data_IF_155124270313
#
_entry.id   IF_155124270313
#
_cell.length_a   1.000
_cell.length_b   1.000
_cell.length_c   1.000
_cell.angle_alpha   90.00
_cell.angle_beta   90.00
_cell.angle_gamma   90.00
#
_symmetry.space_group_name_H-M   'P 1'
#
loop_
_entity.id
_entity.type
_entity.pdbx_description
1 polymer ?
#
# COMPACT_ATOMS: atom_id res chain seq x y z
N UNK A 1 23.13 6.30 16.55
CA UNK A 1 21.83 7.54 16.41
C UNK A 1 21.06 7.12 15.20
N UNK A 2 19.71 7.19 15.55
CA UNK A 2 18.82 6.21 14.88
C UNK A 2 18.33 7.30 13.19
N UNK A 3 18.89 6.69 12.17
CA UNK A 3 18.82 7.56 10.89
C UNK A 3 17.03 7.07 11.06
N UNK A 4 16.14 8.07 11.36
CA UNK A 4 14.65 7.75 11.16
C UNK A 4 14.94 8.21 9.54
N UNK A 5 14.40 7.35 8.28
CA UNK A 5 14.34 7.89 6.90
C UNK A 5 12.76 9.24 7.41
N UNK A 6 13.21 10.34 7.66
CA UNK A 6 11.90 11.22 7.61
C UNK A 6 11.68 11.51 5.87
N UNK A 7 10.33 10.52 6.33
CA UNK A 7 9.14 10.67 5.25
C UNK A 7 8.44 12.09 4.91
N UNK A 8 8.14 12.12 3.48
CA UNK A 8 7.29 12.97 2.90
C UNK A 8 6.22 13.46 3.84
N UNK A 9 6.17 14.29 4.51
CA UNK A 9 4.61 14.80 5.98
C UNK A 9 3.91 15.15 4.29
N UNK A 10 3.59 14.98 3.17
CA UNK A 10 2.39 14.90 2.99
C UNK A 10 1.87 13.63 2.23
N UNK A 11 3.06 13.08 2.59
CA UNK A 11 2.59 11.38 2.14
C UNK A 11 2.06 10.74 3.20
N UNK A 12 2.71 11.26 4.59
CA UNK A 12 2.50 10.45 5.82
C UNK A 12 1.07 10.70 6.12
N UNK A 13 0.62 12.22 5.89
CA UNK A 13 -0.55 12.80 6.15
C UNK A 13 -1.60 12.04 4.87
N UNK A 14 -1.27 11.81 4.02
CA UNK A 14 -2.11 10.58 3.08
C UNK A 14 -2.54 9.83 4.06
N UNK A 15 -1.35 9.22 4.22
CA UNK A 15 -1.62 7.62 4.59
C UNK A 15 -2.40 7.49 6.06
N UNK A 16 -2.21 8.80 7.01
CA UNK A 16 -3.00 8.67 8.12
C UNK A 16 -4.34 8.70 8.01
N UNK A 17 -5.11 9.61 6.83
CA UNK A 17 -6.07 9.70 6.49
C UNK A 17 -6.82 8.75 5.62
N UNK A 18 -6.06 8.08 4.95
CA UNK A 18 -6.64 6.91 4.05
C UNK A 18 -6.69 5.54 5.39
N UNK A 19 -6.10 5.39 6.61
CA UNK A 19 -6.29 4.73 7.32
C UNK A 19 -7.59 5.08 7.92
N UNK A 20 -8.13 6.29 8.93
CA UNK A 20 -9.06 6.61 9.47
C UNK A 20 -10.09 6.75 8.25
N UNK A 21 -10.11 6.68 6.84
CA UNK A 21 -11.25 6.59 6.08
C UNK A 21 -11.48 5.11 6.03
N UNK A 22 -10.49 3.80 6.05
CA UNK A 22 -10.90 2.62 6.14
C UNK A 22 -11.25 2.26 7.55
N UNK A 23 -10.84 3.09 8.54
CA UNK A 23 -11.43 2.31 10.10
C UNK A 23 -13.01 3.03 9.90
N UNK A 24 -13.50 4.24 9.90
CA UNK A 24 -14.75 4.78 9.91
C UNK A 24 -15.87 3.88 8.60
N UNK A 25 -15.27 3.84 7.23
CA UNK A 25 -15.62 3.19 6.45
C UNK A 25 -16.15 1.65 6.56
N UNK A 26 -15.57 0.76 8.23
CA UNK A 26 -16.24 -0.46 8.29
C UNK A 26 -17.37 -0.15 9.12
N UNK A 27 -17.77 1.03 9.69
CA UNK A 27 -19.07 1.60 10.13
C UNK A 27 -19.88 2.23 9.73
N UNK A 28 -19.83 3.85 8.80
CA UNK A 28 -20.32 4.75 8.41
C UNK A 28 -19.85 4.83 7.48
N UNK A 29 -21.18 5.64 6.24
CA UNK A 29 -21.22 5.41 5.18
C UNK A 29 -20.38 7.01 4.66
N UNK A 30 -19.38 6.94 3.84
CA UNK A 30 -18.30 7.65 3.79
C UNK A 30 -18.90 8.74 2.66
N UNK A 31 -19.29 9.85 2.55
CA UNK A 31 -19.65 10.35 1.47
C UNK A 31 -18.44 10.50 0.17
N UNK A 32 -18.56 10.68 -0.87
CA UNK A 32 -17.68 9.88 -1.86
C UNK A 32 -16.83 10.96 -2.40
N UNK A 33 -17.23 12.35 -2.17
CA UNK A 33 -16.27 13.01 -1.76
C UNK A 33 -15.23 12.88 -1.60
N UNK A 34 -15.19 12.69 -0.14
CA UNK A 34 -14.01 12.11 0.52
C UNK A 34 -12.81 11.22 0.01
N UNK A 35 -13.74 10.13 -0.37
CA UNK A 35 -12.61 9.08 -1.34
C UNK A 35 -11.80 9.68 -2.51
N UNK A 36 -12.63 10.34 -3.02
CA UNK A 36 -12.25 11.34 -4.31
C UNK A 36 -11.21 11.91 -4.07
N UNK A 37 -11.42 13.39 -3.13
CA UNK A 37 -10.75 14.20 -2.66
C UNK A 37 -8.74 13.50 -2.37
N UNK A 38 -8.92 12.36 -1.51
CA UNK A 38 -8.02 11.74 -1.40
C UNK A 38 -7.15 11.10 -1.93
N UNK A 39 -7.78 10.57 -2.69
CA UNK A 39 -7.11 9.78 -3.97
C UNK A 39 -6.60 10.96 -5.35
N UNK A 40 -7.19 11.71 -5.23
CA UNK A 40 -6.64 13.13 -6.33
C UNK A 40 -5.67 13.85 -5.56
N UNK A 41 -5.86 13.58 -3.96
CA UNK A 41 -4.01 14.40 -3.59
C UNK A 41 -3.44 13.66 -3.68
N UNK A 42 -3.22 12.30 -3.75
CA UNK A 42 -2.22 11.31 -3.61
C UNK A 42 -1.84 11.50 -4.63
N UNK A 43 -2.38 11.01 -6.11
CA UNK A 43 -1.68 11.68 -7.63
C UNK A 43 -1.11 12.91 -7.70
N UNK A 44 -1.71 13.95 -7.04
CA UNK A 44 -1.08 15.68 -6.99
C UNK A 44 0.25 15.45 -6.23
N UNK A 45 0.35 14.57 -5.09
CA UNK A 45 1.50 14.59 -4.22
C UNK A 45 2.50 13.76 -5.04
N UNK A 46 1.91 12.53 -6.03
CA UNK A 46 3.28 11.93 -6.55
C UNK A 46 3.52 12.83 -7.88
N UNK A 47 2.96 13.74 -8.40
CA UNK A 47 3.30 14.20 -9.64
C UNK A 47 4.05 15.15 -8.85
N UNK A 48 4.11 15.91 -7.63
CA UNK A 48 4.35 17.04 -6.92
C UNK A 48 6.01 16.62 -7.19
N UNK A 49 6.19 14.96 -5.90
CA UNK A 49 7.49 14.30 -5.85
C UNK A 49 8.31 14.40 -6.27
N UNK A 50 7.59 13.95 -8.03
CA UNK A 50 8.58 13.97 -9.33
C UNK A 50 9.87 14.80 -9.22
N UNK A 51 9.28 16.20 -9.31
CA UNK A 51 9.83 17.10 -9.79
C UNK A 51 9.69 18.35 -8.59
N UNK A 52 9.94 18.90 -7.15
CA UNK A 52 9.40 19.41 -6.54
C UNK A 52 9.97 20.89 -7.01
N UNK A 53 10.92 20.94 -7.83
CA UNK A 53 11.82 22.16 -8.16
C UNK A 53 10.98 23.44 -9.43
N UNK A 54 10.01 22.36 -10.02
CA UNK A 54 9.56 21.93 -11.51
C UNK A 54 8.63 23.76 -11.07
N UNK A 55 8.50 24.70 -11.63
CA UNK A 55 7.31 25.42 -11.36
C UNK A 55 5.80 25.13 -11.75
N UNK A 56 5.40 24.22 -12.16
CA UNK A 56 4.26 23.40 -12.61
C UNK A 56 4.16 22.53 -11.54
N UNK A 57 4.97 22.19 -11.38
CA UNK A 57 4.58 20.75 -10.13
C UNK A 57 4.40 21.66 -8.66
N UNK A 58 5.18 22.80 -8.87
CA UNK A 58 5.26 23.64 -7.05
C UNK A 58 4.27 24.04 -6.71
N UNK A 59 3.39 24.58 -8.33
CA UNK A 59 1.97 25.04 -7.84
C UNK A 59 0.84 24.07 -7.40
N UNK A 60 0.90 23.28 -8.11
CA UNK A 60 0.26 22.34 -6.84
C UNK A 60 0.21 21.89 -5.72
N UNK A 61 1.28 22.24 -4.77
CA UNK A 61 1.40 22.55 -3.39
C UNK A 61 0.20 22.80 -2.51
N UNK A 62 -0.47 24.26 -3.07
CA UNK A 62 -1.62 24.63 -1.86
C UNK A 62 -2.81 23.73 -2.66
N UNK A 63 -3.05 23.24 -3.78
CA UNK A 63 -4.47 22.18 -4.26
C UNK A 63 -4.03 20.69 -3.01
N UNK A 64 -2.83 20.40 -3.10
CA UNK A 64 -2.89 19.12 -2.25
C UNK A 64 -2.97 19.44 -1.00
N UNK A 65 -2.95 20.18 -0.35
CA UNK A 65 -3.01 20.74 1.20
C UNK A 65 -4.40 20.90 1.23
N UNK A 66 -5.57 21.84 0.20
CA UNK A 66 -6.73 22.16 0.28
C UNK A 66 -6.91 20.21 0.42
N UNK A 67 -6.99 19.70 -0.60
CA UNK A 67 -7.36 18.43 -0.89
C UNK A 67 -7.28 17.58 0.42
N UNK A 68 -6.42 17.55 1.21
CA UNK A 68 -6.01 16.65 2.68
C UNK A 68 -6.39 17.95 4.05
N UNK A 69 -6.84 19.16 3.87
CA UNK A 69 -7.39 20.01 4.79
C UNK A 69 -9.02 19.77 4.74
N UNK A 70 -9.62 19.45 3.67
CA UNK A 70 -11.19 18.93 3.61
C UNK A 70 -11.11 17.96 3.78
N UNK A 71 -10.37 16.76 3.35
CA UNK A 71 -10.80 15.48 3.63
C UNK A 71 -10.91 15.52 5.24
N UNK A 72 -9.58 16.10 6.03
CA UNK A 72 -9.25 15.73 7.29
C UNK A 72 -10.43 16.36 8.41
N UNK A 73 -11.05 17.43 7.99
CA UNK A 73 -11.95 18.63 8.88
C UNK A 73 -13.25 16.97 7.95
N UNK A 74 -13.35 16.57 7.40
CA UNK A 74 -14.86 15.41 7.06
C UNK A 74 -14.37 14.38 7.69
N UNK A 75 -13.55 13.83 7.60
CA UNK A 75 -12.91 12.72 8.50
C UNK A 75 -12.85 12.75 9.69
N UNK A 76 -12.38 13.82 10.54
CA UNK A 76 -12.45 14.10 12.12
C UNK A 76 -13.47 13.84 12.88
N UNK A 77 -14.23 15.73 11.71
CA UNK A 77 -16.10 15.38 12.11
C UNK A 77 -16.66 14.18 12.04
N UNK A 78 -16.28 13.05 11.51
CA UNK A 78 -17.35 11.44 11.48
C UNK A 78 -16.45 10.97 13.15
N UNK A 79 -15.56 11.44 12.76
CA UNK A 79 -14.42 10.36 13.84
C UNK A 79 -15.10 10.98 15.52
N UNK A 80 -15.81 12.15 15.58
CA UNK A 80 -16.30 12.32 16.55
C UNK A 80 -17.62 11.53 17.17
N UNK A 81 -18.21 10.60 15.69
CA UNK A 81 -19.23 9.41 16.45
C UNK A 81 -18.68 8.07 17.82
N UNK A 82 -16.98 7.88 16.96
CA UNK A 82 -16.83 7.04 17.83
C UNK A 82 -16.19 7.65 19.83
N UNK A 83 -15.85 8.91 19.88
CA UNK A 83 -15.45 9.55 21.18
C UNK A 83 -14.21 9.89 21.06
N UNK A 84 -14.37 10.76 22.37
CA UNK A 84 -13.33 11.54 22.57
C UNK A 84 -11.81 10.90 22.27
N UNK A 85 -11.28 9.78 23.12
CA UNK A 85 -10.16 8.78 22.66
C UNK A 85 -10.00 8.36 21.84
N UNK A 86 -10.81 8.17 20.72
CA UNK A 86 -10.46 7.77 19.23
C UNK A 86 -10.45 8.99 18.64
N UNK A 87 -10.90 10.12 18.73
CA UNK A 87 -10.14 11.31 18.45
C UNK A 87 -9.06 11.81 18.42
N UNK A 88 -9.02 11.48 19.90
CA UNK A 88 -7.44 12.14 20.27
C UNK A 88 -6.00 11.03 19.66
N UNK A 89 -6.65 10.31 19.71
CA UNK A 89 -5.45 9.31 18.95
C UNK A 89 -5.53 9.66 17.54
N UNK A 90 -6.18 9.98 17.08
CA UNK A 90 -6.03 10.47 14.92
C UNK A 90 -5.66 11.48 14.65
N UNK A 91 -6.04 12.79 15.97
CA UNK A 91 -5.43 13.52 16.28
C UNK A 91 -3.63 13.65 16.63
N UNK A 92 -3.12 12.52 17.60
CA UNK A 92 -2.10 12.49 17.55
C UNK A 92 -0.97 12.44 16.27
N UNK A 93 -1.78 11.07 15.82
CA UNK A 93 -1.26 9.92 14.64
C UNK A 93 -1.33 11.31 13.76
N UNK A 94 -2.07 12.47 13.10
CA UNK A 94 -1.92 13.22 11.97
C UNK A 94 -0.88 14.23 12.52
N UNK A 95 -0.47 14.93 14.01
CA UNK A 95 0.84 15.48 14.54
C UNK A 95 1.96 14.58 14.16
N UNK A 96 1.93 13.55 14.06
CA UNK A 96 3.22 12.58 13.82
C UNK A 96 3.10 12.67 12.51
N UNK A 97 2.20 12.37 11.77
CA UNK A 97 2.30 12.64 10.54
C UNK A 97 3.16 14.06 9.52
N UNK A 98 2.25 14.98 10.57
CA UNK A 98 3.17 16.42 9.93
C UNK A 98 4.13 16.89 10.68
N UNK A 99 4.88 15.80 11.05
CA UNK A 99 6.34 16.12 11.86
C UNK A 99 7.71 15.12 11.01
N UNK A 100 6.81 14.52 9.68
CA UNK A 100 7.44 13.80 9.51
C UNK A 100 7.86 12.24 9.84
N UNK A 101 7.26 11.60 10.89
CA UNK A 101 7.02 10.53 11.58
C UNK A 101 6.19 9.65 10.84
N UNK A 102 6.83 8.31 10.71
CA UNK A 102 6.25 6.84 9.95
C UNK A 102 5.77 6.51 10.93
N UNK A 103 4.03 6.67 10.81
CA UNK A 103 2.98 6.66 11.64
C UNK A 103 2.60 5.37 11.74
N UNK A 104 2.06 4.90 9.94
CA UNK A 104 2.13 3.33 9.51
C UNK A 104 3.48 2.74 9.35
N UNK A 105 3.66 1.57 9.45
CA UNK A 105 4.69 0.89 8.00
C UNK A 105 4.48 0.63 7.22
N UNK A 106 4.13 1.83 5.94
CA UNK A 106 4.23 0.86 4.70
C UNK A 106 4.90 -0.59 4.28
N UNK A 107 4.00 -0.97 3.91
CA UNK A 107 4.25 -2.11 3.51
C UNK A 107 5.28 -1.84 1.76
N UNK A 108 6.74 -1.24 1.55
CA UNK A 108 6.81 -1.14 0.53
C UNK A 108 6.35 -2.05 -0.99
N UNK A 109 5.12 -2.31 -1.06
CA UNK A 109 5.21 -3.09 -2.59
C UNK A 109 5.56 -2.00 -3.46
N UNK A 110 6.73 -2.50 -3.82
CA UNK A 110 7.49 -2.01 -4.93
C UNK A 110 6.82 -2.79 -5.94
N UNK A 111 6.16 -2.05 -6.85
CA UNK A 111 5.42 -2.55 -8.12
C UNK A 111 6.77 -2.96 -8.58
N UNK A 112 7.56 -3.25 -8.95
CA UNK A 112 8.68 -4.25 -9.54
C UNK A 112 8.29 -4.04 -10.83
N UNK A 113 8.76 -3.66 -11.89
CA UNK A 113 8.39 -4.20 -13.27
C UNK A 113 9.20 -6.08 -13.29
N UNK A 114 8.37 -6.48 -13.68
CA UNK A 114 9.12 -7.80 -13.66
C UNK A 114 9.43 -8.41 -15.35
N UNK A 115 11.08 -8.30 -15.83
CA UNK A 115 11.41 -8.24 -17.26
C UNK A 115 11.25 -9.79 -17.39
N UNK A 116 10.71 -9.85 -18.50
CA UNK A 116 10.62 -11.23 -19.12
C UNK A 116 8.86 -11.90 -18.67
N UNK A 117 8.02 -11.41 -17.99
CA UNK A 117 6.97 -11.39 -17.94
C UNK A 117 6.02 -11.54 -19.31
N UNK A 118 5.64 -13.16 -19.83
CA UNK A 118 5.42 -13.01 -20.86
C UNK A 118 4.17 -11.93 -21.13
N UNK A 119 3.94 -11.54 -22.67
CA UNK A 119 2.43 -10.84 -22.71
C UNK A 119 1.71 -11.68 -23.03
N UNK A 120 0.90 -11.65 -22.43
CA UNK A 120 -1.06 -12.27 -21.93
C UNK A 120 -1.41 -13.48 -21.03
N UNK A 121 0.10 -13.38 -20.29
CA UNK A 121 -0.27 -13.97 -19.05
C UNK A 121 -1.15 -13.51 -17.60
N UNK A 122 -1.82 -14.27 -17.12
CA UNK A 122 -1.92 -13.68 -15.83
C UNK A 122 -0.99 -13.27 -14.73
N UNK A 123 -1.00 -13.13 -13.16
CA UNK A 123 0.09 -13.36 -12.82
C UNK A 123 -0.37 -13.10 -10.92
N UNK A 124 -0.23 -13.74 -10.55
CA UNK A 124 -0.19 -13.60 -8.53
C UNK A 124 0.85 -13.28 -7.67
N UNK A 125 0.93 -12.52 -6.91
CA UNK A 125 2.17 -11.97 -6.31
C UNK A 125 1.95 -12.31 -5.17
N UNK A 126 2.83 -13.02 -4.00
CA UNK A 126 2.41 -13.17 -2.50
C UNK A 126 3.41 -13.23 -1.76
N UNK A 127 3.58 -12.82 -0.39
CA UNK A 127 5.24 -12.44 0.44
C UNK A 127 4.73 -13.58 1.50
N UNK A 128 6.22 -13.96 1.59
CA UNK A 128 6.75 -14.89 2.93
C UNK A 128 7.27 -13.62 3.58
N UNK A 129 6.93 -15.02 5.18
CA UNK A 129 7.46 -13.67 6.16
C UNK A 129 9.32 -13.89 6.28
N UNK A 130 9.73 -15.60 5.92
CA UNK A 130 11.23 -15.60 5.97
C UNK A 130 11.15 -16.19 4.47
N UNK A 131 12.53 -15.94 4.08
CA UNK A 131 13.14 -16.60 2.68
C UNK A 131 12.75 -17.65 2.54
N UNK A 132 11.83 -18.37 1.18
CA UNK A 132 12.45 -19.90 0.95
C UNK A 132 12.71 -20.09 -0.33
N UNK A 133 13.21 -21.02 -0.48
CA UNK A 133 14.19 -21.94 -1.42
C UNK A 133 13.11 -22.10 -2.95
N UNK A 134 13.66 -21.36 -3.83
CA UNK A 134 12.80 -21.72 -5.04
C UNK A 134 12.74 -23.22 -5.56
N UNK A 135 13.54 -24.20 -5.40
CA UNK A 135 13.74 -25.65 -5.18
C UNK A 135 12.43 -26.13 -4.95
N UNK A 136 12.13 -25.65 -3.64
CA UNK A 136 10.43 -26.17 -3.36
C UNK A 136 9.50 -25.64 -3.99
N UNK A 137 9.37 -25.31 -5.16
CA UNK A 137 8.25 -24.70 -5.94
C UNK A 137 8.05 -25.51 -7.50
N UNK A 138 10.07 -25.82 -8.00
CA UNK A 138 10.08 -26.27 -8.96
C UNK A 138 8.88 -27.68 -9.96
N UNK A 139 8.80 -28.32 -8.37
CA UNK A 139 8.06 -29.73 -9.02
C UNK A 139 6.31 -28.88 -9.45
N UNK A 140 6.07 -28.17 -8.88
CA UNK A 140 4.34 -27.85 -8.43
C UNK A 140 4.41 -26.98 -10.04
N UNK A 141 6.00 -26.05 -10.25
CA UNK A 141 5.75 -25.46 -11.66
C UNK A 141 5.71 -26.24 -12.93
N UNK A 142 6.51 -27.20 -12.86
CA UNK A 142 6.40 -28.16 -14.05
C UNK A 142 5.01 -29.14 -14.14
N UNK A 143 4.65 -29.27 -13.12
CA UNK A 143 3.50 -29.49 -13.46
C UNK A 143 2.15 -29.28 -13.23
N UNK A 144 1.95 -28.14 -12.61
CA UNK A 144 1.09 -27.79 -13.22
C UNK A 144 1.22 -26.35 -14.44
N UNK A 145 2.18 -26.19 -15.20
CA UNK A 145 2.76 -25.32 -16.06
C UNK A 145 2.80 -23.63 -16.47
N UNK A 146 3.20 -23.39 -14.92
CA UNK A 146 3.26 -22.09 -14.32
C UNK A 146 4.52 -21.32 -14.22
N UNK A 147 4.83 -20.74 -14.35
CA UNK A 147 6.25 -19.85 -14.02
C UNK A 147 6.68 -19.28 -12.56
N UNK A 148 7.46 -19.03 -12.01
CA UNK A 148 7.52 -18.53 -10.90
C UNK A 148 8.95 -18.01 -10.88
N UNK A 149 8.95 -16.82 -10.65
CA UNK A 149 9.85 -15.65 -10.27
C UNK A 149 10.19 -15.54 -8.44
N UNK A 150 11.49 -15.06 -8.37
CA UNK A 150 11.26 -14.45 -6.89
C UNK A 150 11.84 -12.66 -7.00
N UNK A 151 11.79 -12.19 -5.76
CA UNK A 151 12.32 -11.28 -5.80
C UNK A 151 13.81 -10.89 -5.31
N UNK A 152 14.40 -9.75 -5.69
CA UNK A 152 16.17 -10.12 -5.23
C UNK A 152 16.40 -10.13 -3.40
N UNK A 153 15.22 -10.83 -2.78
CA UNK A 153 15.58 -10.41 -1.29
C UNK A 153 14.44 -11.95 -0.88
N UNK A 154 13.93 -13.01 -1.86
CA UNK A 154 14.16 -14.32 -1.22
C UNK A 154 12.26 -14.39 -0.88
N UNK A 155 11.87 -13.10 -0.76
CA UNK A 155 10.80 -12.96 -0.08
C UNK A 155 9.29 -12.53 -0.46
N UNK A 156 9.33 -12.00 -2.07
CA UNK A 156 8.08 -11.71 -2.87
C UNK A 156 8.30 -12.93 -3.38
N UNK A 157 7.11 -13.84 -4.12
CA UNK A 157 7.13 -15.07 -4.92
C UNK A 157 5.96 -14.23 -5.94
N UNK A 158 6.38 -14.91 -7.28
CA UNK A 158 5.33 -14.21 -8.65
C UNK A 158 5.21 -15.53 -9.56
N UNK A 159 3.90 -15.66 -9.72
CA UNK A 159 3.30 -16.63 -10.42
C UNK A 159 2.94 -16.25 -11.46
N UNK A 160 3.31 -16.44 -12.50
CA UNK A 160 2.74 -16.67 -13.79
C UNK A 160 1.98 -18.00 -14.56
N UNK A 161 1.27 -17.83 -15.56
CA UNK A 161 -0.03 -18.54 -16.14
C UNK A 161 -0.77 -18.43 -16.39
N UNK A 162 -1.78 -19.15 -17.22
CA UNK A 162 -3.29 -18.79 -17.01
C UNK A 162 -4.03 -19.12 -15.70
N UNK A 163 -5.20 -18.48 -15.90
CA UNK A 163 -6.04 -18.49 -14.63
C UNK A 163 -5.96 -19.71 -14.09
N UNK A 164 -6.74 -20.73 -15.08
CA UNK A 164 -7.00 -22.04 -14.07
C UNK A 164 -5.58 -22.88 -13.64
N UNK A 165 -4.39 -22.48 -14.03
CA UNK A 165 -3.35 -23.33 -14.02
C UNK A 165 -2.62 -22.59 -12.95
N UNK A 166 -2.99 -21.04 -12.79
CA UNK A 166 -2.47 -20.12 -11.80
C UNK A 166 -3.01 -21.08 -10.09
N UNK A 167 -4.43 -21.01 -10.26
CA UNK A 167 -5.05 -21.75 -9.04
C UNK A 167 -5.04 -23.33 -8.80
N UNK A 168 -4.49 -24.53 -9.84
CA UNK A 168 -4.17 -25.20 -9.44
C UNK A 168 -2.70 -25.35 -8.51
N UNK A 169 -1.83 -24.09 -9.11
CA UNK A 169 -0.75 -24.06 -8.50
C UNK A 169 -0.52 -23.60 -7.18
N UNK A 170 -1.47 -22.57 -6.98
CA UNK A 170 -1.66 -22.01 -5.88
C UNK A 170 -2.56 -22.95 -4.43
N UNK A 171 -3.03 -23.92 -4.65
CA UNK A 171 -3.75 -25.11 -4.60
C UNK A 171 -2.47 -26.02 -3.19
N UNK A 172 -1.53 -26.45 -4.48
CA UNK A 172 -0.54 -27.60 -4.11
C UNK A 172 0.60 -26.74 -3.56
N UNK A 173 0.29 -25.17 -3.35
CA UNK A 173 1.04 -24.35 -2.62
C UNK A 173 0.40 -23.99 -1.12
N UNK A 174 -0.39 -24.05 -0.95
CA UNK A 174 -0.85 -23.92 0.48
C UNK A 174 -0.17 -24.13 1.19
N UNK A 175 0.20 -25.50 1.96
CA UNK A 175 0.97 -26.12 2.79
C UNK A 175 2.14 -24.97 3.08
N UNK A 176 2.75 -24.54 1.95
CA UNK A 176 4.22 -23.85 2.33
C UNK A 176 3.36 -21.96 2.86
N UNK A 177 2.08 -21.54 2.55
CA UNK A 177 1.66 -20.63 3.44
C UNK A 177 1.60 -20.63 4.75
N UNK A 178 0.58 -22.18 5.17
CA UNK A 178 0.46 -22.61 6.37
C UNK A 178 1.91 -22.21 7.23
N UNK A 179 2.83 -22.85 6.65
CA UNK A 179 4.41 -23.12 7.73
C UNK A 179 4.65 -21.76 8.03
N UNK A 180 4.02 -20.59 7.34
CA UNK A 180 4.35 -19.11 7.69
C UNK A 180 3.54 -18.32 8.68
N UNK A 181 2.54 -18.93 8.93
CA UNK A 181 1.51 -18.41 9.93
C UNK A 181 1.83 -18.42 11.42
N UNK A 182 2.74 -19.48 11.38
CA UNK A 182 3.62 -19.02 12.91
C UNK A 182 4.49 -18.32 13.45
#
# INVERSE_FOLDING_TARGET
MDNQELMDPLEQRWVVLDHLLQELGKKYDIPTEVTKNLQYARSLTHYYNQDPTEPDRAKELPRIDSLLNDTELKLMGMAGMEGEDFVSEWEQRLLDAAKGKEVFKQAKIQSKFIPGMPANFDFVRFNFKKPIHEERFMEICEYENVIIEFDDNDSSVFIFGEEDHIKEALKEMAPFFSEQMV
#
